data_IF_462067971314
#
_entry.id   IF_462067971314
#
_cell.length_a   1.000
_cell.length_b   1.000
_cell.length_c   1.000
_cell.angle_alpha   90.00
_cell.angle_beta   90.00
_cell.angle_gamma   90.00
#
_symmetry.space_group_name_H-M   'P 1'
#
loop_
_entity.id
_entity.type
_entity.pdbx_description
1 polymer ?
#
# COMPACT_ATOMS: atom_id res chain seq x y z
N UNK A 1 15.04 51.69 34.78
CA UNK A 1 16.30 51.15 34.22
C UNK A 1 16.53 49.77 33.12
N UNK A 2 16.39 50.32 32.04
CA UNK A 2 16.38 49.05 30.60
C UNK A 2 17.83 48.61 31.04
N UNK A 3 18.01 47.28 31.69
CA UNK A 3 19.23 46.33 30.76
C UNK A 3 19.07 45.78 29.50
N UNK A 4 19.52 46.74 28.53
CA UNK A 4 20.09 45.82 27.31
C UNK A 4 20.91 44.77 27.17
N UNK A 5 20.37 43.81 27.44
CA UNK A 5 21.02 42.68 27.00
C UNK A 5 21.52 42.34 25.47
N UNK A 6 22.92 42.49 25.24
CA UNK A 6 23.50 42.50 24.07
C UNK A 6 24.04 40.65 23.64
N UNK A 7 23.14 40.42 22.57
CA UNK A 7 23.70 39.13 22.38
C UNK A 7 24.83 39.26 21.34
N UNK A 8 26.09 39.04 21.54
CA UNK A 8 26.98 38.87 20.82
C UNK A 8 26.75 38.10 19.70
N UNK A 9 26.77 38.66 18.42
CA UNK A 9 26.49 38.49 17.25
C UNK A 9 27.65 36.93 17.14
N UNK A 10 26.91 35.83 17.12
CA UNK A 10 28.07 34.78 16.29
C UNK A 10 28.81 34.51 14.83
N UNK A 11 29.86 34.63 15.04
CA UNK A 11 30.65 34.27 13.77
C UNK A 11 30.60 33.74 12.66
N UNK A 12 29.67 33.07 12.20
CA UNK A 12 28.98 31.67 11.76
C UNK A 12 30.32 31.12 9.89
N UNK A 13 30.95 32.12 10.10
CA UNK A 13 31.48 32.30 8.47
C UNK A 13 33.05 31.47 9.31
N UNK A 14 33.46 31.69 10.16
CA UNK A 14 34.99 30.72 10.84
C UNK A 14 34.56 29.43 11.40
N UNK A 15 33.41 29.10 11.53
CA UNK A 15 32.38 27.86 11.36
C UNK A 15 32.88 26.45 10.60
N UNK A 16 33.19 25.41 11.04
CA UNK A 16 33.43 24.05 10.03
C UNK A 16 31.59 23.54 9.80
N UNK A 17 32.06 22.67 8.85
CA UNK A 17 30.55 21.89 8.03
C UNK A 17 29.72 21.29 9.22
N UNK A 18 30.66 20.88 10.04
CA UNK A 18 30.00 19.94 11.18
C UNK A 18 29.64 20.59 12.20
N UNK A 19 30.16 21.86 12.63
CA UNK A 19 29.27 22.96 13.79
C UNK A 19 28.58 23.85 13.57
N UNK A 20 28.18 23.72 11.98
CA UNK A 20 27.41 24.20 11.48
C UNK A 20 25.77 23.49 11.41
N UNK A 21 26.02 22.20 11.06
CA UNK A 21 25.00 21.39 11.50
C UNK A 21 24.82 20.92 12.38
N UNK A 22 25.68 20.88 13.27
CA UNK A 22 25.22 20.47 14.82
C UNK A 22 24.04 21.71 15.11
N UNK A 23 24.59 22.86 15.01
CA UNK A 23 23.57 23.92 15.20
C UNK A 23 22.39 24.44 14.40
N UNK A 24 22.61 23.84 13.12
CA UNK A 24 21.14 23.52 12.36
C UNK A 24 20.44 22.70 13.21
N UNK A 25 20.72 21.62 13.64
CA UNK A 25 19.83 20.37 14.51
C UNK A 25 19.47 20.82 15.78
N UNK A 26 20.56 21.41 16.45
CA UNK A 26 19.89 22.00 17.97
C UNK A 26 18.47 23.69 17.76
N UNK A 27 18.95 24.16 16.52
CA UNK A 27 17.82 25.00 16.18
C UNK A 27 16.74 24.12 15.33
N UNK A 28 16.68 23.02 15.00
CA UNK A 28 15.19 22.32 14.75
C UNK A 28 14.63 21.85 15.58
N UNK A 29 15.12 21.36 17.21
CA UNK A 29 14.89 20.67 17.90
C UNK A 29 15.20 19.75 17.22
N UNK A 30 15.93 18.70 16.26
CA UNK A 30 16.39 17.73 16.51
C UNK A 30 18.28 17.16 17.15
N UNK A 31 17.35 16.79 17.88
CA UNK A 31 18.89 16.56 18.47
C UNK A 31 19.58 15.41 18.42
N UNK A 32 20.81 15.40 17.91
CA UNK A 32 21.25 14.40 17.20
C UNK A 32 21.65 13.36 18.25
N UNK A 33 21.23 12.00 17.89
CA UNK A 33 21.43 11.00 18.58
C UNK A 33 22.63 10.83 19.62
N UNK A 34 22.59 11.15 20.63
CA UNK A 34 23.86 11.16 21.64
C UNK A 34 24.27 9.78 21.28
N UNK A 35 25.81 9.61 20.64
CA UNK A 35 26.33 8.72 20.72
C UNK A 35 26.67 7.73 21.64
N UNK A 36 25.59 6.89 22.12
CA UNK A 36 25.85 5.63 23.01
C UNK A 36 27.18 5.59 22.43
N UNK A 37 28.06 5.19 23.42
CA UNK A 37 29.36 4.53 23.20
C UNK A 37 28.93 3.41 23.22
N UNK A 38 28.95 3.04 21.74
CA UNK A 38 28.81 1.13 21.48
C UNK A 38 29.68 0.56 22.07
N UNK A 39 28.91 -0.10 23.32
CA UNK A 39 29.57 -0.80 24.13
C UNK A 39 29.97 -2.01 22.90
N UNK A 40 31.08 -2.65 22.77
CA UNK A 40 31.47 -3.83 21.59
C UNK A 40 30.85 -4.33 21.78
N UNK A 41 29.50 -4.81 20.89
CA UNK A 41 28.59 -6.03 21.17
C UNK A 41 29.36 -7.48 20.88
N UNK A 42 29.27 -7.66 21.88
CA UNK A 42 29.73 -9.59 22.25
C UNK A 42 28.87 -9.83 21.26
N UNK A 43 29.97 -10.35 20.22
CA UNK A 43 29.57 -11.69 19.23
C UNK A 43 28.28 -12.31 20.48
N UNK A 44 26.97 -12.17 19.58
CA UNK A 44 26.15 -12.84 20.40
C UNK A 44 26.39 -14.68 19.83
N UNK A 45 26.59 -15.32 20.97
CA UNK A 45 26.68 -16.59 21.19
C UNK A 45 25.21 -17.24 20.31
N UNK A 46 25.34 -17.80 19.53
CA UNK A 46 24.62 -18.25 18.36
C UNK A 46 23.53 -18.49 18.67
N UNK A 47 22.36 -17.87 17.67
CA UNK A 47 21.36 -17.82 17.64
C UNK A 47 20.75 -19.23 17.94
N UNK A 48 20.46 -19.63 18.66
CA UNK A 48 20.32 -21.24 19.32
C UNK A 48 18.71 -20.87 19.72
N UNK A 49 18.02 -20.71 18.82
CA UNK A 49 16.34 -20.91 19.39
C UNK A 49 15.61 -21.83 18.07
N UNK A 50 14.60 -22.80 18.77
CA UNK A 50 14.06 -22.81 17.55
C UNK A 50 12.93 -22.10 16.54
N UNK A 51 12.74 -21.93 15.59
CA UNK A 51 11.76 -21.09 14.81
C UNK A 51 10.59 -21.87 14.07
N UNK A 52 10.02 -21.31 13.99
CA UNK A 52 8.73 -21.86 13.41
C UNK A 52 7.71 -21.23 12.73
N UNK A 53 7.27 -21.47 11.02
CA UNK A 53 6.33 -20.54 10.52
C UNK A 53 5.71 -19.93 11.00
N UNK A 54 5.58 -18.68 11.10
CA UNK A 54 4.27 -17.60 11.35
C UNK A 54 3.80 -16.82 10.15
N UNK A 55 2.26 -16.95 10.07
CA UNK A 55 1.81 -16.33 9.02
C UNK A 55 0.96 -14.62 9.66
N UNK A 56 1.35 -13.92 9.70
CA UNK A 56 0.98 -12.76 10.01
C UNK A 56 0.08 -11.95 9.01
N UNK A 57 -0.99 -11.85 9.36
CA UNK A 57 -1.96 -10.46 8.77
C UNK A 57 -2.20 -9.50 9.61
N UNK A 58 -2.12 -8.40 8.50
CA UNK A 58 -1.94 -6.97 9.02
C UNK A 58 -2.11 -6.03 8.56
N UNK A 59 -2.67 -4.48 8.74
CA UNK A 59 -2.70 -3.41 7.77
C UNK A 59 -2.20 -2.42 7.95
N UNK A 60 -1.96 -1.59 6.87
CA UNK A 60 -1.33 0.07 7.01
C UNK A 60 -1.95 0.85 6.43
N UNK A 61 -1.47 2.12 6.23
CA UNK A 61 -1.89 3.01 5.66
C UNK A 61 -0.67 3.55 5.02
N UNK A 62 -0.69 3.38 3.76
CA UNK A 62 0.63 3.43 2.62
C UNK A 62 0.87 4.88 2.49
N UNK A 63 0.27 6.00 2.79
CA UNK A 63 0.42 7.55 2.53
C UNK A 63 2.25 7.96 3.25
N UNK A 64 2.77 7.33 3.41
CA UNK A 64 4.09 7.98 4.01
C UNK A 64 5.32 6.38 3.59
N UNK A 65 5.25 5.34 2.39
CA UNK A 65 5.58 4.37 2.57
C UNK A 65 5.66 4.13 1.04
N UNK A 66 6.97 4.05 0.44
CA UNK A 66 7.60 3.47 -0.59
C UNK A 66 7.21 2.15 -1.40
N UNK A 67 5.75 1.46 -0.71
CA UNK A 67 5.16 -0.13 -1.01
C UNK A 67 5.81 -0.43 0.14
N UNK A 68 5.06 -1.62 -0.37
CA UNK A 68 5.18 -2.53 0.71
C UNK A 68 6.25 -3.00 0.95
N UNK A 69 6.82 -3.77 -0.52
CA UNK A 69 8.34 -5.00 -0.90
C UNK A 69 9.51 -4.02 -0.18
N UNK A 70 10.41 -4.84 0.68
CA UNK A 70 11.62 -4.16 0.62
C UNK A 70 12.68 -4.04 -0.13
N UNK A 71 13.19 -3.27 -0.53
CA UNK A 71 14.20 -3.11 -1.32
C UNK A 71 15.53 -2.53 -0.65
N UNK A 72 16.28 -3.67 -0.40
CA UNK A 72 17.79 -4.05 0.06
C UNK A 72 18.94 -2.42 -0.36
N UNK A 73 18.90 -2.23 -1.91
CA UNK A 73 20.17 -1.32 -2.38
C UNK A 73 19.13 0.21 -1.88
N UNK A 74 18.10 0.59 -1.31
CA UNK A 74 17.96 1.82 -1.25
C UNK A 74 17.61 2.28 0.32
N UNK A 75 17.32 3.65 0.07
CA UNK A 75 17.31 4.63 1.35
C UNK A 75 15.54 4.73 1.35
N UNK A 76 14.36 3.96 0.81
CA UNK A 76 13.49 4.51 0.57
C UNK A 76 12.92 3.66 1.79
N UNK A 77 11.78 4.02 2.89
CA UNK A 77 11.22 3.60 3.77
C UNK A 77 10.23 2.40 3.20
N UNK A 78 9.74 0.92 3.41
CA UNK A 78 8.60 0.53 3.01
C UNK A 78 8.58 -0.43 4.26
N UNK A 79 6.57 -0.47 3.96
CA UNK A 79 6.16 -1.65 5.04
C UNK A 79 6.57 -2.42 5.75
N UNK A 80 7.65 -3.50 4.79
CA UNK A 80 8.11 -4.19 4.84
C UNK A 80 9.64 -4.58 5.82
N UNK A 81 10.53 -2.76 5.41
CA UNK A 81 11.60 -3.07 6.01
C UNK A 81 11.06 -2.09 7.79
N UNK A 82 10.57 -1.25 7.73
CA UNK A 82 9.51 -1.12 9.29
C UNK A 82 9.22 -2.25 10.04
N UNK A 83 8.48 -3.15 9.65
CA UNK A 83 7.97 -4.78 10.16
C UNK A 83 9.59 -5.63 10.24
N UNK A 84 10.75 -5.36 9.30
CA UNK A 84 11.72 -6.39 10.07
C UNK A 84 12.65 -5.87 10.55
N UNK A 85 12.82 -4.21 10.45
CA UNK A 85 13.50 -3.92 11.79
C UNK A 85 13.00 -4.30 12.73
N UNK A 86 11.88 -4.02 12.81
CA UNK A 86 11.16 -4.63 14.57
C UNK A 86 10.96 -5.95 14.90
N UNK A 87 10.81 -6.93 14.30
CA UNK A 87 11.41 -8.15 14.06
C UNK A 87 12.62 -8.54 14.33
N UNK A 88 14.05 -7.97 14.03
CA UNK A 88 15.40 -7.90 14.41
C UNK A 88 15.34 -7.30 15.85
N UNK A 89 14.75 -6.33 15.61
CA UNK A 89 14.87 -5.36 17.48
C UNK A 89 14.44 -6.16 18.32
N UNK A 90 13.48 -7.03 18.04
CA UNK A 90 12.68 -7.71 19.23
C UNK A 90 13.48 -9.37 19.16
N UNK A 91 14.53 -9.45 18.39
CA UNK A 91 15.18 -10.77 18.12
C UNK A 91 14.50 -11.75 17.25
N UNK A 92 13.43 -11.42 16.96
CA UNK A 92 12.49 -12.63 16.39
C UNK A 92 13.18 -13.55 15.25
N UNK A 93 14.44 -12.62 14.43
CA UNK A 93 14.74 -12.60 13.34
C UNK A 93 16.30 -12.30 13.45
N UNK A 94 17.18 -12.88 13.43
CA UNK A 94 18.74 -12.53 13.21
C UNK A 94 19.39 -11.62 12.58
N UNK A 95 18.68 -11.36 11.11
CA UNK A 95 18.67 -10.36 10.52
C UNK A 95 17.31 -10.42 8.96
N UNK A 96 17.79 -8.89 8.13
CA UNK A 96 16.52 -9.48 7.37
C UNK A 96 17.38 -9.04 5.78
N UNK A 97 18.72 -9.21 5.69
CA UNK A 97 19.28 -8.85 4.06
C UNK A 97 18.48 -10.02 3.40
N UNK A 98 18.74 -10.07 2.06
CA UNK A 98 17.92 -10.92 1.10
C UNK A 98 17.92 -12.15 1.25
N UNK A 99 19.53 -12.34 1.53
CA UNK A 99 20.27 -13.92 1.73
C UNK A 99 19.53 -14.48 2.88
N UNK A 100 18.97 -13.93 3.92
CA UNK A 100 18.91 -14.33 5.17
C UNK A 100 17.20 -14.30 5.14
N UNK A 101 16.40 -13.54 4.64
CA UNK A 101 15.19 -13.78 4.52
C UNK A 101 14.69 -14.70 3.54
N UNK A 102 15.27 -15.63 2.29
CA UNK A 102 15.09 -16.84 2.07
C UNK A 102 15.36 -17.70 2.51
N UNK A 103 16.61 -17.97 3.65
CA UNK A 103 16.61 -18.83 4.56
C UNK A 103 15.53 -18.50 5.62
N UNK A 104 14.46 -17.84 5.79
CA UNK A 104 13.49 -17.79 6.78
C UNK A 104 12.47 -17.96 5.93
N UNK A 105 12.36 -18.94 4.84
CA UNK A 105 11.45 -19.05 4.10
C UNK A 105 9.91 -17.68 3.96
N UNK A 106 10.72 -16.74 3.40
CA UNK A 106 9.94 -15.21 3.62
C UNK A 106 8.92 -15.25 2.20
N UNK A 107 7.77 -15.09 2.51
CA UNK A 107 6.59 -14.58 1.67
C UNK A 107 5.63 -13.63 1.52
N UNK A 108 5.05 -13.12 0.82
CA UNK A 108 3.97 -11.89 0.63
C UNK A 108 3.05 -12.50 -0.19
N UNK A 109 1.99 -11.86 -0.20
CA UNK A 109 0.72 -12.19 -0.78
C UNK A 109 0.12 -11.53 -1.99
N UNK A 110 0.60 -10.13 -2.02
CA UNK A 110 0.77 -9.59 -3.29
C UNK A 110 1.53 -8.04 -2.52
N UNK A 111 2.21 -7.63 -3.52
CA UNK A 111 2.81 -6.15 -3.26
C UNK A 111 1.87 -4.99 -3.74
N UNK A 112 2.11 -4.29 -2.86
CA UNK A 112 1.49 -2.68 -3.11
C UNK A 112 2.06 -1.68 -3.91
N UNK A 113 2.21 -1.12 -4.33
CA UNK A 113 2.71 0.03 -4.70
C UNK A 113 3.24 1.18 -3.73
N UNK A 114 4.27 2.64 -4.13
CA UNK A 114 3.76 3.70 -3.26
C UNK A 114 2.63 4.31 -3.03
N UNK A 115 2.19 4.63 -1.89
CA UNK A 115 1.23 5.20 -1.18
C UNK A 115 0.10 4.40 -1.34
N UNK A 116 -0.07 2.97 -1.88
CA UNK A 116 -1.26 2.07 -1.37
C UNK A 116 -1.61 1.58 -0.29
N UNK A 117 -2.22 1.58 0.33
CA UNK A 117 -2.33 1.15 1.48
C UNK A 117 -3.34 -0.37 1.41
N UNK A 118 -2.96 -1.32 2.77
CA UNK A 118 -3.92 -2.58 3.05
C UNK A 118 -4.08 -2.58 4.10
N UNK A 119 -5.72 -3.37 4.06
CA UNK A 119 -6.04 -3.71 5.38
C UNK A 119 -5.96 -5.22 6.30
N UNK A 120 -6.17 -5.72 4.87
CA UNK A 120 -5.37 -7.65 5.57
C UNK A 120 -4.55 -8.22 4.38
N UNK A 121 -3.30 -7.19 4.62
CA UNK A 121 -2.32 -7.89 3.90
C UNK A 121 -1.57 -8.87 4.68
N UNK A 122 -0.89 -10.19 3.87
CA UNK A 122 -0.41 -11.73 4.55
C UNK A 122 1.04 -11.79 3.85
N UNK A 123 1.63 -11.74 4.95
CA UNK A 123 3.13 -12.47 4.67
C UNK A 123 2.95 -13.60 5.48
N UNK A 124 4.13 -14.17 5.62
CA UNK A 124 4.94 -15.72 6.04
C UNK A 124 6.13 -15.74 6.18
N UNK A 125 6.50 -16.31 7.33
CA UNK A 125 8.55 -16.20 7.63
C UNK A 125 7.99 -17.30 9.09
N UNK A 126 9.60 -17.56 9.14
CA UNK A 126 10.33 -18.49 10.46
C UNK A 126 10.78 -17.44 11.12
N UNK A 127 10.07 -17.36 12.23
CA UNK A 127 9.92 -16.66 13.43
C UNK A 127 10.69 -17.40 14.57
N UNK A 128 11.57 -17.12 15.44
CA UNK A 128 11.77 -17.41 16.78
C UNK A 128 10.86 -17.82 17.57
N UNK A 129 10.30 -19.11 18.00
CA UNK A 129 9.85 -19.82 19.00
C UNK A 129 10.02 -19.35 20.75
N UNK A 130 9.11 -19.60 21.58
CA UNK A 130 9.31 -19.80 23.29
C UNK A 130 9.30 -21.21 23.47
N UNK A 131 9.19 -21.91 22.70
CA UNK A 131 8.69 -23.82 22.46
C UNK A 131 10.13 -24.21 22.70
N UNK A 132 10.51 -25.14 23.07
CA UNK A 132 11.98 -25.47 23.32
C UNK A 132 12.31 -27.29 22.71
N UNK A 133 11.52 -27.62 22.41
CA UNK A 133 11.66 -28.73 21.29
C UNK A 133 10.98 -28.63 20.19
N UNK A 134 11.06 -29.77 19.10
CA UNK A 134 10.28 -29.53 18.17
C UNK A 134 8.96 -30.38 18.34
N UNK A 135 8.82 -31.30 19.20
CA UNK A 135 7.51 -31.99 19.23
C UNK A 135 6.82 -30.94 20.38
N UNK A 136 7.05 -30.03 21.08
CA UNK A 136 6.25 -29.01 21.40
C UNK A 136 5.67 -28.10 20.99
N UNK A 137 6.47 -27.30 19.34
CA UNK A 137 5.94 -26.83 18.51
C UNK A 137 5.14 -27.71 17.32
N UNK A 138 5.09 -28.66 17.31
CA UNK A 138 4.02 -29.37 16.31
C UNK A 138 2.41 -30.21 17.19
N UNK A 139 3.10 -29.65 18.42
CA UNK A 139 1.67 -30.17 19.80
C UNK A 139 0.76 -28.81 18.95
N UNK A 140 -0.24 -28.82 18.65
CA UNK A 140 -1.13 -27.53 18.37
C UNK A 140 -1.85 -27.18 19.63
N UNK A 141 -1.89 -27.97 21.14
CA UNK A 141 -2.47 -27.40 21.67
C UNK A 141 -0.79 -26.33 22.49
N UNK A 142 -0.07 -26.47 22.38
CA UNK A 142 1.00 -25.62 22.59
C UNK A 142 0.94 -24.27 21.55
N UNK A 143 0.21 -23.96 20.95
CA UNK A 143 0.00 -23.15 20.00
C UNK A 143 -0.12 -21.61 20.89
N UNK A 144 -1.38 -21.57 21.89
CA UNK A 144 -1.42 -20.78 22.93
C UNK A 144 -0.25 -20.58 23.82
N UNK A 145 0.93 -20.83 24.08
CA UNK A 145 1.70 -20.61 25.32
C UNK A 145 2.92 -19.88 23.73
N UNK A 146 2.83 -20.00 23.03
CA UNK A 146 3.52 -19.38 21.79
C UNK A 146 3.81 -17.58 22.22
N UNK A 147 4.55 -17.18 21.94
CA UNK A 147 4.87 -15.60 21.73
C UNK A 147 3.86 -15.43 21.29
N UNK A 148 3.17 -13.90 21.87
CA UNK A 148 2.59 -13.47 21.03
C UNK A 148 3.13 -12.47 20.76
N UNK A 149 3.00 -12.57 19.38
CA UNK A 149 3.78 -11.98 18.10
C UNK A 149 2.89 -10.52 17.65
N UNK A 150 1.58 -10.34 18.22
CA UNK A 150 0.48 -9.60 17.68
C UNK A 150 1.20 -8.39 18.84
N UNK A 151 0.88 -8.27 19.88
CA UNK A 151 1.31 -7.76 21.37
C UNK A 151 2.91 -7.14 20.89
N UNK A 152 3.74 -8.10 20.44
CA UNK A 152 5.12 -7.85 20.73
C UNK A 152 5.12 -6.75 19.66
N UNK A 153 5.00 -7.14 18.66
CA UNK A 153 5.22 -6.19 17.43
C UNK A 153 4.44 -4.70 17.23
N UNK A 154 3.30 -4.64 17.58
CA UNK A 154 2.52 -3.73 17.75
C UNK A 154 2.93 -2.23 19.06
N UNK A 155 3.67 -3.22 20.13
CA UNK A 155 4.03 -2.34 20.81
C UNK A 155 5.13 -1.70 20.26
N UNK A 156 5.72 -1.86 19.13
CA UNK A 156 7.01 -1.10 18.35
C UNK A 156 7.06 -0.29 17.20
N UNK A 157 5.59 -0.85 16.42
CA UNK A 157 5.31 -0.49 14.92
C UNK A 157 4.89 0.92 15.16
N UNK A 158 4.62 1.75 14.29
CA UNK A 158 4.20 3.10 14.10
C UNK A 158 2.88 2.85 14.08
N UNK A 159 2.05 3.85 13.95
CA UNK A 159 0.45 3.76 14.41
C UNK A 159 -0.15 3.65 13.01
N UNK A 160 0.44 3.59 12.04
CA UNK A 160 -0.29 3.83 10.31
C UNK A 160 0.36 2.27 10.32
N UNK A 161 0.60 1.26 10.80
CA UNK A 161 1.40 -0.41 10.60
C UNK A 161 0.53 -1.01 12.00
N UNK A 162 -0.22 -2.01 11.66
CA UNK A 162 -1.19 -2.83 12.65
C UNK A 162 -1.17 -3.92 12.21
N UNK A 163 -0.57 -5.10 13.13
CA UNK A 163 -0.79 -6.49 13.21
C UNK A 163 -2.25 -7.10 13.91
N UNK A 164 -3.38 -7.83 13.11
CA UNK A 164 -4.11 -8.11 14.38
C UNK A 164 -4.61 -9.76 14.31
N UNK A 165 -4.03 -10.35 13.18
CA UNK A 165 -4.04 -12.14 13.20
C UNK A 165 -2.67 -12.46 12.86
N UNK A 166 -2.27 -13.88 13.56
CA UNK A 166 -1.45 -15.01 13.08
C UNK A 166 -2.07 -16.36 12.95
N UNK A 167 -1.37 -16.91 12.32
CA UNK A 167 -1.37 -18.66 12.29
C UNK A 167 0.22 -19.12 12.15
N UNK A 168 -0.61 -20.29 12.72
CA UNK A 168 0.44 -20.64 13.81
C UNK A 168 0.48 -22.60 13.27
N UNK A 169 -0.72 -22.51 13.04
CA UNK A 169 -0.84 -23.63 12.09
C UNK A 169 -0.69 -24.44 10.76
N UNK A 170 -0.59 -23.46 9.67
CA UNK A 170 -0.48 -23.60 8.72
C UNK A 170 0.26 -24.49 7.99
N UNK A 171 0.45 -25.45 6.89
CA UNK A 171 0.97 -26.53 6.64
C UNK A 171 2.69 -25.99 6.02
N UNK A 172 3.49 -27.03 6.33
CA UNK A 172 4.78 -26.10 5.30
C UNK A 172 5.23 -25.37 4.51
N UNK A 173 4.07 -26.16 3.70
CA UNK A 173 3.98 -25.48 1.48
C UNK A 173 3.62 -24.53 2.03
N UNK A 174 3.20 -23.95 3.16
CA UNK A 174 2.30 -22.29 2.89
C UNK A 174 2.88 -21.49 2.42
N UNK A 175 2.48 -21.13 0.85
CA UNK A 175 3.19 -19.77 0.60
C UNK A 175 2.08 -18.27 0.46
N UNK A 176 2.16 -17.32 1.12
CA UNK A 176 1.45 -16.60 1.00
C UNK A 176 0.71 -15.83 -0.43
N UNK A 177 2.09 -15.75 -0.88
CA UNK A 177 1.59 -15.70 -2.48
C UNK A 177 0.95 -16.48 -3.00
N UNK A 178 0.87 -17.93 -3.09
CA UNK A 178 0.77 -19.08 -4.33
C UNK A 178 -0.46 -19.56 -3.34
N UNK A 179 -0.54 -19.91 -2.55
CA UNK A 179 -1.59 -20.46 -1.75
C UNK A 179 -2.75 -19.23 -1.85
N UNK A 180 -2.89 -18.35 -1.86
CA UNK A 180 -3.83 -17.03 -2.22
C UNK A 180 -4.40 -17.01 -3.13
N UNK A 181 -5.89 -17.59 -3.49
CA UNK A 181 -6.74 -17.86 -4.33
C UNK A 181 -6.93 -16.43 -4.93
N UNK A 182 -7.77 -15.28 -4.18
CA UNK A 182 -8.21 -14.22 -4.72
C UNK A 182 -7.52 -12.98 -3.69
N UNK A 183 -7.01 -11.86 -4.89
CA UNK A 183 -6.67 -10.70 -3.71
C UNK A 183 -7.83 -9.67 -4.22
N UNK A 184 -8.30 -8.95 -3.00
CA UNK A 184 -9.22 -8.06 -3.25
C UNK A 184 -8.94 -7.01 -3.06
N UNK A 185 -9.38 -6.04 -4.00
CA UNK A 185 -8.94 -4.28 -3.80
C UNK A 185 -10.23 -3.47 -3.91
N UNK A 186 -10.17 -2.50 -2.87
CA UNK A 186 -10.83 -1.64 -3.09
C UNK A 186 -10.55 0.04 -3.54
N UNK A 187 -11.14 0.58 -3.82
CA UNK A 187 -10.82 2.12 -4.62
C UNK A 187 -11.39 3.11 -4.42
N UNK A 188 -11.09 3.79 -3.14
CA UNK A 188 -12.67 4.90 -2.89
C UNK A 188 -12.23 5.65 -3.68
N UNK A 189 -13.37 6.64 -4.26
CA UNK A 189 -13.72 8.62 -4.71
C UNK A 189 -15.05 8.60 -4.18
N UNK A 190 -14.68 9.98 -4.27
CA UNK A 190 -16.19 10.67 -4.23
C UNK A 190 -16.93 10.70 -5.68
N UNK A 191 -18.11 10.30 -5.64
CA UNK A 191 -18.88 10.76 -6.72
C UNK A 191 -19.31 11.59 -6.86
N UNK A 192 -19.02 12.62 -8.22
CA UNK A 192 -19.09 14.27 -8.51
C UNK A 192 -20.56 13.92 -9.05
N UNK A 193 -21.55 15.38 -8.94
CA UNK A 193 -23.09 15.59 -9.74
C UNK A 193 -22.39 15.03 -11.40
N UNK A 194 -21.35 15.36 -11.63
CA UNK A 194 -21.44 15.24 -13.15
C UNK A 194 -20.93 13.91 -13.98
N UNK A 195 -20.69 13.06 -12.64
CA UNK A 195 -20.28 11.42 -12.94
C UNK A 195 -21.70 10.50 -13.25
N UNK A 196 -21.58 9.51 -13.85
CA UNK A 196 -22.64 9.35 -13.93
C UNK A 196 -22.71 7.52 -13.61
N UNK A 197 -23.26 7.18 -12.56
CA UNK A 197 -22.48 5.67 -11.93
C UNK A 197 -22.88 4.56 -12.36
N UNK A 198 -24.19 4.82 -13.20
CA UNK A 198 -24.88 3.70 -14.19
C UNK A 198 -23.94 2.90 -15.05
N UNK A 199 -23.12 3.85 -15.98
CA UNK A 199 -22.48 3.77 -17.40
C UNK A 199 -21.21 3.53 -16.33
N UNK A 200 -20.65 3.52 -15.31
CA UNK A 200 -19.56 2.96 -14.27
C UNK A 200 -19.68 1.87 -13.92
N UNK A 201 -20.97 1.74 -13.27
CA UNK A 201 -21.25 0.24 -12.76
C UNK A 201 -21.68 -1.09 -14.11
N UNK A 202 -22.11 -0.62 -15.32
CA UNK A 202 -21.73 -1.38 -16.60
C UNK A 202 -20.26 -1.42 -17.12
N UNK A 203 -19.65 -0.18 -17.09
CA UNK A 203 -18.69 -0.33 -17.36
C UNK A 203 -17.51 -1.59 -16.48
N UNK A 204 -17.92 -1.67 -14.78
CA UNK A 204 -17.41 -3.21 -14.06
C UNK A 204 -18.20 -4.13 -14.73
N UNK A 205 -19.54 -4.49 -15.16
CA UNK A 205 -19.84 -5.42 -15.93
C UNK A 205 -19.05 -5.82 -16.78
N UNK A 206 -18.29 -5.45 -17.39
CA UNK A 206 -17.30 -5.21 -18.53
C UNK A 206 -16.50 -6.02 -18.36
N UNK A 207 -15.23 -5.72 -17.41
CA UNK A 207 -14.30 -6.21 -16.56
C UNK A 207 -14.63 -7.77 -16.64
N UNK A 208 -15.58 -8.50 -15.91
CA UNK A 208 -15.83 -9.53 -15.39
C UNK A 208 -15.13 -10.68 -16.45
N UNK A 209 -14.67 -11.82 -16.27
CA UNK A 209 -14.34 -12.89 -16.64
C UNK A 209 -13.34 -13.88 -17.07
N UNK A 210 -13.38 -14.85 -17.27
CA UNK A 210 -11.88 -15.61 -17.09
C UNK A 210 -10.75 -15.40 -18.47
N UNK A 211 -9.73 -15.26 -17.88
CA UNK A 211 -8.34 -15.08 -18.83
C UNK A 211 -8.89 -13.63 -19.90
N UNK A 212 -9.17 -12.72 -19.49
CA UNK A 212 -9.14 -11.53 -20.56
C UNK A 212 -8.13 -11.34 -20.78
N UNK A 213 -7.68 -10.66 -21.88
CA UNK A 213 -6.31 -9.82 -21.71
C UNK A 213 -6.13 -8.47 -20.99
N UNK A 214 -5.53 -7.81 -20.52
CA UNK A 214 -5.20 -6.34 -19.35
C UNK A 214 -4.06 -5.79 -19.78
N UNK A 215 -3.30 -6.45 -21.32
CA UNK A 215 -3.01 -5.57 -21.29
C UNK A 215 -2.53 -3.76 -21.69
N UNK A 216 -4.00 -3.44 -21.92
CA UNK A 216 -3.99 -2.50 -22.03
C UNK A 216 -4.65 -1.60 -20.67
N UNK A 217 -4.36 -2.62 -19.08
CA UNK A 217 -4.68 -1.91 -18.32
C UNK A 217 -3.82 -1.55 -17.33
N UNK A 218 -2.18 -1.83 -17.85
CA UNK A 218 -1.42 -2.43 -17.45
C UNK A 218 -0.51 -1.25 -17.76
N UNK A 219 0.55 -1.21 -16.39
CA UNK A 219 1.88 -0.19 -16.75
C UNK A 219 3.01 -1.53 -17.35
N UNK A 220 3.82 -1.55 -18.47
CA UNK A 220 4.85 -3.12 -19.12
C UNK A 220 5.75 -2.60 -18.48
N UNK A 221 6.71 -4.06 -17.70
CA UNK A 221 8.10 -3.74 -17.54
C UNK A 221 8.36 -4.79 -17.99
N UNK A 222 9.30 -4.05 -18.89
CA UNK A 222 10.47 -4.98 -19.68
C UNK A 222 11.34 -5.72 -18.84
N UNK A 223 11.12 -5.57 -17.97
CA UNK A 223 12.52 -6.12 -16.82
C UNK A 223 11.87 -7.24 -16.75
N UNK A 224 10.39 -7.88 -16.30
CA UNK A 224 9.58 -8.61 -15.47
C UNK A 224 9.71 -10.05 -17.01
N UNK A 225 9.67 -9.48 -18.22
CA UNK A 225 9.99 -10.24 -19.46
C UNK A 225 8.57 -11.21 -18.89
N UNK A 226 7.39 -10.53 -19.08
CA UNK A 226 6.00 -11.24 -18.52
C UNK A 226 5.38 -11.26 -20.30
N UNK A 227 5.03 -12.51 -20.30
CA UNK A 227 4.72 -13.14 -21.79
C UNK A 227 3.34 -13.70 -21.53
N UNK A 228 2.31 -12.92 -20.56
CA UNK A 228 0.56 -13.37 -20.87
C UNK A 228 -0.05 -12.35 -19.53
N UNK A 229 -0.44 -11.65 -20.41
CA UNK A 229 -1.77 -10.50 -19.62
C UNK A 229 -3.07 -10.92 -19.54
N UNK A 230 -3.34 -12.27 -19.19
CA UNK A 230 -4.53 -12.63 -18.91
C UNK A 230 -4.60 -12.77 -17.40
N UNK A 231 -6.04 -12.36 -17.24
CA UNK A 231 -6.40 -12.51 -15.72
C UNK A 231 -8.01 -12.74 -15.65
N UNK A 232 -8.03 -13.46 -14.53
CA UNK A 232 -9.82 -13.26 -13.92
C UNK A 232 -9.81 -12.37 -13.02
N UNK A 233 -10.95 -11.86 -13.79
CA UNK A 233 -11.82 -11.38 -12.19
C UNK A 233 -13.15 -11.89 -12.20
N UNK A 234 -13.17 -12.13 -10.93
CA UNK A 234 -14.55 -12.90 -10.32
C UNK A 234 -15.67 -11.66 -9.62
N UNK A 235 -15.12 -10.70 -9.86
CA UNK A 235 -16.08 -9.96 -8.92
C UNK A 235 -15.73 -8.82 -9.14
N UNK A 236 -16.07 -7.64 -9.88
CA UNK A 236 -16.26 -5.45 -9.88
C UNK A 236 -17.64 -5.03 -9.86
N UNK A 237 -17.46 -3.88 -8.74
CA UNK A 237 -18.76 -3.39 -8.90
C UNK A 237 -18.63 -1.53 -8.10
N UNK A 238 -19.59 -1.10 -8.13
CA UNK A 238 -19.12 0.00 -7.56
C UNK A 238 -20.21 0.25 -6.66
N UNK A 239 -19.86 0.24 -5.25
CA UNK A 239 -20.63 0.24 -4.10
C UNK A 239 -20.38 1.46 -3.27
N UNK A 240 -21.76 1.61 -2.66
CA UNK A 240 -21.63 3.38 -1.50
C UNK A 240 -21.06 2.62 -0.43
N UNK A 241 -20.03 3.80 0.10
CA UNK A 241 -19.36 3.55 0.81
C UNK A 241 -20.26 4.60 2.31
N UNK A 242 -20.31 5.69 2.02
CA UNK A 242 -21.07 7.10 2.89
C UNK A 242 -21.89 7.80 1.92
N UNK A 243 -22.85 7.52 2.29
CA UNK A 243 -24.24 8.17 1.86
C UNK A 243 -23.89 9.90 1.98
N UNK A 244 -23.58 10.31 3.07
CA UNK A 244 -23.37 11.70 3.25
C UNK A 244 -22.59 12.54 2.16
N UNK A 245 -21.48 11.71 2.37
CA UNK A 245 -20.37 12.72 1.51
C UNK A 245 -19.61 12.02 0.44
N UNK A 246 -21.41 11.26 -0.05
CA UNK A 246 -21.39 10.39 -1.59
C UNK A 246 -19.65 10.02 -2.12
N UNK A 247 -19.36 9.21 -0.88
CA UNK A 247 -18.38 8.69 -1.26
C UNK A 247 -18.44 6.55 -1.74
N UNK A 248 -17.77 6.87 -2.63
CA UNK A 248 -17.81 5.21 -3.52
C UNK A 248 -16.56 4.51 -3.16
N UNK A 249 -16.61 3.02 -3.36
CA UNK A 249 -15.51 2.41 -4.08
C UNK A 249 -15.86 1.29 -5.07
N UNK A 250 -14.86 1.28 -5.88
CA UNK A 250 -14.75 -0.11 -6.98
C UNK A 250 -14.30 -1.18 -6.12
N UNK A 251 -15.47 -2.00 -5.95
CA UNK A 251 -14.94 -3.50 -4.71
C UNK A 251 -14.32 -4.59 -6.08
N UNK A 252 -13.06 -5.21 -5.99
CA UNK A 252 -12.59 -5.82 -7.28
C UNK A 252 -11.93 -6.98 -6.91
N UNK A 253 -12.30 -8.25 -6.96
CA UNK A 253 -11.70 -9.22 -6.51
C UNK A 253 -11.27 -9.82 -8.34
N UNK A 254 -9.97 -10.65 -7.55
CA UNK A 254 -9.46 -11.31 -9.18
C UNK A 254 -8.31 -11.85 -8.27
N UNK A 255 -7.81 -13.10 -9.01
CA UNK A 255 -7.11 -14.49 -9.18
C UNK A 255 -5.54 -13.39 -9.19
N UNK A 256 -5.40 -12.91 -10.06
CA UNK A 256 -4.35 -12.36 -9.74
C UNK A 256 -4.29 -10.52 -10.68
N UNK A 257 -3.26 -9.67 -9.88
CA UNK A 257 -3.02 -8.90 -11.13
C UNK A 257 -1.77 -8.03 -11.97
N UNK A 258 -1.55 -7.84 -12.68
CA UNK A 258 -0.74 -6.68 -13.25
C UNK A 258 -0.35 -5.66 -12.66
N UNK A 259 1.01 -4.90 -12.82
CA UNK A 259 1.25 -4.20 -12.67
C UNK A 259 0.71 -2.79 -12.94
N UNK A 260 0.36 -2.35 -11.73
CA UNK A 260 -0.74 -1.14 -11.89
C UNK A 260 -2.12 -1.39 -12.39
N UNK A 261 -2.71 -2.51 -12.58
CA UNK A 261 -3.82 -2.97 -13.25
C UNK A 261 -5.29 -2.19 -13.01
N UNK A 262 -5.59 -2.24 -11.47
CA UNK A 262 -6.23 -1.80 -10.65
C UNK A 262 -6.55 -0.22 -11.25
N UNK A 263 -5.48 0.35 -11.10
CA UNK A 263 -5.13 1.91 -11.15
C UNK A 263 -5.81 2.34 -12.68
N UNK A 264 -5.68 1.72 -13.60
CA UNK A 264 -5.45 1.74 -15.18
C UNK A 264 -6.99 1.59 -15.48
N UNK A 265 -7.91 0.56 -14.34
CA UNK A 265 -9.12 0.04 -14.87
C UNK A 265 -9.67 1.13 -14.05
N UNK A 266 -9.84 1.65 -13.13
CA UNK A 266 -9.76 2.94 -12.67
C UNK A 266 -10.11 4.33 -13.36
N UNK A 267 -8.96 4.46 -14.07
CA UNK A 267 -8.92 5.48 -14.81
C UNK A 267 -9.97 5.41 -16.06
N UNK A 268 -9.86 4.00 -16.30
CA UNK A 268 -11.03 3.85 -17.88
C UNK A 268 -12.75 4.19 -16.68
N UNK A 269 -12.78 3.62 -16.34
CA UNK A 269 -14.13 4.09 -14.82
C UNK A 269 -14.51 5.28 -15.23
N UNK A 270 -13.47 6.37 -14.37
CA UNK A 270 -13.46 7.49 -14.62
C UNK A 270 -13.89 8.09 -16.04
N UNK A 271 -12.91 8.31 -16.81
CA UNK A 271 -13.40 8.41 -18.45
C UNK A 271 -14.93 8.05 -18.91
N UNK A 272 -15.53 6.81 -18.33
CA UNK A 272 -16.44 6.32 -18.82
C UNK A 272 -17.74 7.10 -17.35
N UNK A 273 -17.19 7.10 -16.58
CA UNK A 273 -18.66 8.15 -15.65
C UNK A 273 -18.47 9.08 -16.29
N UNK A 274 -17.02 10.36 -16.75
CA UNK A 274 -17.46 11.29 -16.79
C UNK A 274 -18.04 11.89 -18.83
N UNK A 275 -18.49 10.94 -19.10
CA UNK A 275 -19.37 10.65 -20.64
C UNK A 275 -17.94 10.94 -21.82
N UNK A 276 -16.96 10.38 -21.77
CA UNK A 276 -15.72 10.56 -22.73
C UNK A 276 -15.59 9.63 -23.25
N UNK A 277 -16.01 8.17 -22.78
CA UNK A 277 -15.98 6.80 -23.21
C UNK A 277 -17.56 6.24 -22.66
N UNK A 278 -17.67 5.41 -23.99
CA UNK A 278 -18.85 4.48 -23.65
C UNK A 278 -18.02 3.11 -23.04
N UNK A 279 -19.12 2.42 -22.01
CA UNK A 279 -18.98 1.30 -21.44
C UNK A 279 -18.11 0.16 -21.99
N UNK A 280 -18.70 0.29 -23.26
CA UNK A 280 -18.25 -0.69 -24.29
C UNK A 280 -16.59 -0.71 -24.49
N UNK A 281 -15.89 0.50 -24.25
CA UNK A 281 -14.70 0.41 -24.53
C UNK A 281 -13.54 -0.34 -23.98
N UNK A 282 -14.30 -0.87 -22.78
CA UNK A 282 -13.58 -1.79 -21.71
C UNK A 282 -13.53 -3.47 -22.83
N UNK A 283 -14.43 -3.75 -23.24
CA UNK A 283 -14.51 -5.03 -24.30
C UNK A 283 -13.17 -4.80 -25.22
N UNK A 284 -13.39 -3.54 -25.84
CA UNK A 284 -12.87 -3.31 -27.06
C UNK A 284 -11.04 -3.16 -26.91
N UNK A 285 -11.00 -2.41 -25.12
CA UNK A 285 -9.66 -2.44 -24.94
C UNK A 285 -8.96 -4.15 -24.45
N UNK A 286 -9.65 -4.88 -24.31
CA UNK A 286 -9.46 -6.39 -24.41
C UNK A 286 -9.67 -6.78 -25.52
N UNK A 287 -9.72 -6.44 -26.66
CA UNK A 287 -9.68 -7.32 -27.99
C UNK A 287 -8.18 -6.53 -28.44
N UNK A 288 -7.43 -7.32 -28.27
CA UNK A 288 -6.12 -7.25 -28.40
C UNK A 288 -5.71 -7.17 -29.62
N UNK A 289 -6.10 -8.30 -31.05
CA UNK A 289 -6.20 -8.63 -32.06
C UNK A 289 -6.98 -7.49 -32.88
N UNK A 290 -8.09 -7.20 -32.65
CA UNK A 290 -8.73 -6.44 -33.77
C UNK A 290 -8.54 -5.01 -33.34
N UNK A 291 -8.67 -4.74 -32.65
CA UNK A 291 -9.35 -3.44 -31.92
C UNK A 291 -7.83 -2.22 -31.35
N UNK A 292 -7.58 -2.88 -30.21
CA UNK A 292 -6.69 -2.12 -29.88
C UNK A 292 -4.74 -3.54 -29.11
N UNK A 293 -4.09 -3.26 -29.84
CA UNK A 293 -3.63 -4.15 -30.14
C UNK A 293 -2.42 -3.67 -29.28
N UNK A 294 -2.39 -2.52 -28.24
CA UNK A 294 -1.41 -1.84 -27.59
C UNK A 294 -2.58 -1.14 -27.19
N UNK A 295 -1.38 -0.45 -25.85
CA UNK A 295 -2.83 0.41 -24.96
C UNK A 295 -2.54 1.75 -25.44
N UNK A 296 -3.64 2.45 -25.22
CA UNK A 296 -3.67 3.68 -25.59
C UNK A 296 -3.21 5.01 -24.76
N UNK A 297 -2.69 6.29 -25.06
CA UNK A 297 -2.24 7.06 -23.70
C UNK A 297 -3.37 7.57 -23.50
N UNK A 298 -3.40 6.95 -21.93
CA UNK A 298 -4.25 7.73 -20.97
C UNK A 298 -3.54 7.66 -19.79
N UNK A 299 -3.78 8.73 -18.49
CA UNK A 299 -3.39 8.78 -17.46
C UNK A 299 -3.93 7.53 -16.41
N UNK A 300 -2.85 7.43 -16.02
CA UNK A 300 -3.40 6.29 -14.39
C UNK A 300 -4.13 6.97 -13.19
N UNK A 301 -4.93 6.57 -12.49
CA UNK A 301 -5.48 6.78 -11.31
C UNK A 301 -4.45 6.75 -10.12
N UNK A 302 -4.40 7.97 -9.69
CA UNK A 302 -3.96 7.76 -8.38
C UNK A 302 -3.73 7.35 -7.48
N UNK A 303 -3.02 6.26 -6.48
CA UNK A 303 -2.58 5.30 -5.97
C UNK A 303 -3.12 5.58 -4.22
N UNK A 304 -3.16 6.76 -4.01
CA UNK A 304 -3.27 6.92 -2.58
C UNK A 304 -4.93 6.21 -1.94
N UNK A 305 -6.16 6.32 -2.77
CA UNK A 305 -7.33 5.82 -2.83
C UNK A 305 -7.29 3.92 -2.43
N UNK A 306 -6.41 3.47 -3.30
CA UNK A 306 -6.12 2.19 -3.58
C UNK A 306 -6.05 1.90 -2.15
N UNK A 307 -7.10 0.38 -2.24
CA UNK A 307 -6.51 -0.12 -1.04
C UNK A 307 -6.29 -1.99 -1.63
N UNK A 308 -5.50 -2.43 -0.86
CA UNK A 308 -5.56 -4.32 -0.46
C UNK A 308 -6.56 -4.49 0.56
N UNK A 309 -7.21 -4.83 0.33
CA UNK A 309 -8.58 -4.74 1.02
C UNK A 309 -8.54 -6.29 1.99
N UNK A 310 -7.96 -7.18 1.30
CA UNK A 310 -8.46 -8.45 1.73
C UNK A 310 -7.65 -9.49 0.88
N UNK A 311 -7.03 -11.07 1.22
CA UNK A 311 -6.18 -12.00 0.89
C UNK A 311 -7.18 -12.86 1.15
N UNK A 312 -7.77 -13.77 0.24
CA UNK A 312 -8.45 -14.94 0.06
C UNK A 312 -7.79 -15.75 -0.25
N UNK A 313 -7.66 -17.34 1.07
CA UNK A 313 -6.99 -18.59 0.60
C UNK A 313 -7.93 -19.77 0.42
N UNK A 314 -7.02 -20.46 -1.05
CA UNK A 314 -7.66 -21.64 -1.38
C UNK A 314 -8.25 -22.35 -0.38
N UNK A 315 -7.81 -22.63 0.88
CA UNK A 315 -7.86 -23.50 2.25
C UNK A 315 -7.85 -22.81 2.97
N UNK A 316 -9.17 -21.53 3.33
CA UNK A 316 -9.11 -20.90 4.52
C UNK A 316 -9.39 -21.60 5.65
N UNK A 317 -10.62 -22.37 5.94
CA UNK A 317 -10.36 -23.11 6.79
C UNK A 317 -9.91 -23.79 7.74
N UNK A 318 -8.59 -23.92 6.76
CA UNK A 318 -7.19 -24.71 7.28
C UNK A 318 -6.32 -23.85 8.09
N UNK A 319 -6.59 -22.71 7.94
CA UNK A 319 -5.99 -21.62 8.14
C UNK A 319 -6.52 -20.92 10.01
N UNK A 320 -5.88 -21.09 11.04
CA UNK A 320 -6.49 -21.07 11.80
C UNK A 320 -5.52 -19.98 12.81
N UNK A 321 -6.87 -18.88 12.47
CA UNK A 321 -6.29 -17.30 12.56
C UNK A 321 -6.39 -17.29 14.18
N UNK A 322 -5.23 -16.72 14.91
CA UNK A 322 -5.31 -16.06 16.03
C UNK A 322 -5.00 -15.04 16.25
N UNK A 323 -5.66 -14.06 17.06
CA UNK A 323 -5.29 -13.27 17.74
C UNK A 323 -4.97 -12.53 19.39
N UNK A 324 -4.69 -11.64 19.32
CA UNK A 324 -3.44 -11.12 20.95
C UNK A 324 -4.30 -11.58 22.31
N UNK A 325 -5.61 -11.91 22.21
CA UNK A 325 -6.52 -12.59 23.42
C UNK A 325 -6.34 -14.19 23.15
N UNK A 326 -6.02 -14.57 22.25
CA UNK A 326 -6.28 -16.04 22.45
C UNK A 326 -4.42 -16.60 22.96
N UNK A 327 -3.89 -16.24 22.97
CA UNK A 327 -2.42 -16.83 23.74
C UNK A 327 -2.89 -16.56 25.06
N UNK A 328 -2.02 -17.92 26.21
CA UNK A 328 -2.05 -17.79 27.31
C UNK A 328 -1.31 -16.91 27.79
N UNK A 329 -0.35 -16.34 27.67
CA UNK A 329 0.37 -14.79 28.25
C UNK A 329 -0.42 -13.67 27.73
N UNK A 330 -1.25 -13.90 28.03
CA UNK A 330 -2.30 -12.41 27.21
C UNK A 330 -3.16 -12.01 28.33
N UNK A 331 -1.97 -12.04 29.77
CA UNK A 331 -2.35 -11.04 30.47
C UNK A 331 -2.05 -9.58 30.33
N UNK A 332 -3.49 -9.68 29.65
CA UNK A 332 -4.20 -8.28 29.64
C UNK A 332 -4.19 -7.64 30.88
N UNK A 333 -2.91 -6.91 30.92
CA UNK A 333 -2.94 -5.90 31.50
C UNK A 333 -4.34 -4.90 31.19
N UNK A 334 -5.22 -4.37 31.78
CA UNK A 334 -5.67 -3.44 31.22
C UNK A 334 -5.63 -2.02 30.57
N UNK A 335 -4.09 -1.92 30.75
CA UNK A 335 -3.08 -0.75 29.90
C UNK A 335 -2.97 -1.34 28.72
N UNK A 336 -2.76 -2.86 28.36
CA UNK A 336 -2.14 -3.18 26.90
C UNK A 336 -3.65 -2.72 26.06
N UNK A 337 -4.69 -3.49 26.72
CA UNK A 337 -5.98 -2.99 25.99
C UNK A 337 -6.32 -1.77 25.50
N UNK A 338 -6.32 -0.83 26.70
CA UNK A 338 -6.35 0.42 26.48
C UNK A 338 -4.97 1.25 25.58
N UNK A 339 -4.23 1.02 25.62
CA UNK A 339 -2.97 1.60 24.98
C UNK A 339 -3.21 1.41 22.68
N UNK A 340 -3.38 0.26 22.93
CA UNK A 340 -3.91 -0.14 21.62
C UNK A 340 -5.44 0.18 21.29
N UNK A 341 -6.45 -0.08 21.61
CA UNK A 341 -7.04 1.18 21.71
C UNK A 341 -7.33 2.84 21.30
N UNK A 342 -6.76 3.09 22.03
CA UNK A 342 -6.39 4.24 21.88
C UNK A 342 -5.26 4.40 21.05
N UNK A 343 -4.72 3.55 20.50
CA UNK A 343 -4.10 3.88 19.14
C UNK A 343 -4.31 3.68 18.19
N UNK A 344 -5.72 2.93 17.87
CA UNK A 344 -6.22 2.79 16.70
C UNK A 344 -7.26 3.77 16.84
N UNK A 345 -8.03 4.49 17.96
CA UNK A 345 -8.86 5.20 17.97
C UNK A 345 -8.23 6.74 17.65
N UNK A 346 -6.92 6.74 17.63
CA UNK A 346 -6.53 8.20 17.84
C UNK A 346 -6.62 8.72 16.15
N UNK A 347 -5.61 7.28 16.08
CA UNK A 347 -5.61 7.47 14.20
C UNK A 347 -7.28 8.07 13.18
N UNK A 348 -8.41 7.49 13.41
CA UNK A 348 -9.45 7.70 13.39
C UNK A 348 -10.33 9.02 13.52
N UNK A 349 -9.83 9.56 15.24
CA UNK A 349 -10.11 10.67 15.40
C UNK A 349 -9.20 11.49 14.83
N UNK A 350 -8.31 11.13 14.42
CA UNK A 350 -7.33 12.75 13.97
C UNK A 350 -8.10 12.80 12.64
N UNK A 351 -8.27 11.81 11.68
CA UNK A 351 -8.74 11.76 10.46
C UNK A 351 -10.00 12.83 10.33
N UNK A 352 -10.90 12.03 11.36
CA UNK A 352 -12.07 12.55 11.53
C UNK A 352 -11.94 14.16 11.46
N UNK A 353 -11.23 14.85 12.57
CA UNK A 353 -10.46 16.13 13.16
C UNK A 353 -10.26 17.12 11.43
N UNK A 354 -9.47 16.00 10.85
CA UNK A 354 -8.99 16.73 9.54
C UNK A 354 -10.16 16.93 8.90
N UNK A 355 -10.95 15.98 8.48
CA UNK A 355 -11.77 16.31 7.37
C UNK A 355 -12.95 17.73 7.83
N UNK A 356 -13.45 17.82 9.00
CA UNK A 356 -13.65 18.81 9.78
C UNK A 356 -12.84 19.98 9.70
N UNK A 357 -12.15 19.98 9.26
CA UNK A 357 -11.13 21.28 9.19
C UNK A 357 -10.89 21.58 7.92
N UNK A 358 -10.63 21.03 6.98
CA UNK A 358 -10.74 20.68 5.42
C UNK A 358 -12.14 21.41 5.25
N UNK A 359 -12.67 21.01 5.85
CA UNK A 359 -14.10 21.11 5.04
C UNK A 359 -14.51 23.14 5.62
N UNK A 360 -13.95 23.58 6.90
CA UNK A 360 -13.48 24.48 7.11
C UNK A 360 -12.87 25.84 6.22
N UNK A 361 -11.50 24.75 6.19
CA UNK A 361 -10.76 25.53 4.95
C UNK A 361 -11.35 26.14 3.53
N UNK A 362 -12.14 24.92 3.19
CA UNK A 362 -12.71 24.68 1.98
C UNK A 362 -13.72 26.32 2.01
N UNK A 363 -15.19 26.20 3.00
CA UNK A 363 -15.83 27.20 3.79
C UNK A 363 -14.84 28.68 3.34
N UNK A 364 -13.61 29.02 3.98
CA UNK A 364 -12.93 30.40 4.09
C UNK A 364 -12.45 30.47 2.98
N UNK A 365 -12.11 29.56 1.91
CA UNK A 365 -11.45 29.79 0.55
C UNK A 365 -11.85 29.61 -0.69
N UNK A 366 -13.42 29.25 -0.53
CA UNK A 366 -14.02 28.97 -2.28
C UNK A 366 -13.33 29.02 -2.92
N UNK A 367 -12.70 28.46 -4.07
CA UNK A 367 -12.35 28.41 -5.56
C UNK A 367 -13.58 28.68 -5.99
N UNK A 368 -13.55 28.75 -7.19
CA UNK A 368 -15.01 29.17 -8.01
C UNK A 368 -15.55 27.98 -8.23
N UNK A 369 -14.96 26.42 -8.51
CA UNK A 369 -15.28 25.63 -8.82
C UNK A 369 -15.64 24.71 -7.97
N UNK A 370 -15.85 24.82 -6.43
CA UNK A 370 -15.84 24.12 -5.26
C UNK A 370 -17.05 25.83 -4.44
N UNK A 371 -18.22 24.76 -4.16
CA UNK A 371 -19.27 25.17 -3.31
C UNK A 371 -19.27 24.36 -1.64
N UNK A 372 -19.58 24.93 -1.18
CA UNK A 372 -19.78 24.63 0.57
C UNK A 372 -21.28 25.03 0.77
N UNK A 373 -22.30 23.65 1.16
CA UNK A 373 -23.31 23.61 1.77
C UNK A 373 -23.21 23.97 3.11
N UNK A 374 -23.74 24.83 3.90
CA UNK A 374 -23.51 25.77 5.46
C UNK A 374 -24.59 24.53 6.44
N UNK A 375 -25.81 24.39 5.23
CA UNK A 375 -26.99 23.52 6.75
C UNK A 375 -26.18 21.39 6.42
N UNK A 376 -26.49 21.70 5.17
CA UNK A 376 -25.45 19.87 5.17
C UNK A 376 -24.46 19.62 4.97
N UNK A 377 -23.38 20.54 5.30
CA UNK A 377 -22.06 20.20 5.36
C UNK A 377 -21.49 20.12 4.35
N UNK A 378 -21.81 19.77 3.09
CA UNK A 378 -21.48 19.02 1.90
C UNK A 378 -20.48 20.04 0.97
N UNK A 379 -19.40 19.71 0.65
CA UNK A 379 -18.97 20.01 -0.54
C UNK A 379 -19.04 19.63 -1.92
N UNK A 380 -19.23 20.67 -2.47
CA UNK A 380 -19.38 19.78 -4.27
C UNK A 380 -18.50 20.69 -5.14
N UNK A 381 -18.16 19.57 -6.27
CA UNK A 381 -17.19 20.22 -7.27
C UNK A 381 -18.15 20.36 -8.20
N UNK A 382 -18.21 21.39 -8.85
CA UNK A 382 -18.52 22.11 -10.37
C UNK A 382 -17.47 22.35 -11.30
N UNK A 383 -17.56 20.67 -12.09
CA UNK A 383 -17.05 20.26 -13.45
C UNK A 383 -17.08 21.49 -14.74
N UNK A 384 -18.48 22.40 -14.61
CA UNK A 384 -18.67 22.95 -15.92
C UNK A 384 -17.76 24.20 -15.31
N UNK A 385 -17.27 25.04 -14.22
CA UNK A 385 -16.93 25.90 -13.63
C UNK A 385 -15.42 25.65 -13.92
N UNK A 386 -14.85 24.28 -13.65
CA UNK A 386 -13.67 24.66 -13.98
C UNK A 386 -12.62 23.96 -15.03
N UNK A 387 -13.54 23.50 -16.07
CA UNK A 387 -13.68 23.17 -17.35
C UNK A 387 -13.65 21.64 -18.06
N UNK A 388 -13.35 21.73 -19.35
CA UNK A 388 -13.52 20.47 -20.36
C UNK A 388 -12.31 19.45 -20.30
N UNK A 389 -11.34 19.79 -20.19
CA UNK A 389 -9.88 19.53 -20.69
C UNK A 389 -9.24 18.68 -19.33
N UNK A 390 -10.32 18.44 -18.68
CA UNK A 390 -9.68 18.07 -17.29
C UNK A 390 -9.94 16.42 -16.98
N UNK A 391 -9.01 15.60 -16.37
CA UNK A 391 -9.24 14.36 -16.17
C UNK A 391 -9.57 13.56 -14.69
N UNK A 392 -10.39 13.35 -14.05
CA UNK A 392 -9.99 13.14 -12.74
C UNK A 392 -9.36 12.18 -12.68
N UNK A 393 -8.12 12.33 -11.46
CA UNK A 393 -7.28 11.28 -11.04
C UNK A 393 -7.40 10.39 -9.77
N UNK A 394 -8.58 10.41 -9.41
CA UNK A 394 -9.43 9.92 -7.79
C UNK A 394 -9.27 10.11 -6.90
N UNK A 395 -8.48 11.14 -6.38
CA UNK A 395 -8.19 11.65 -5.20
C UNK A 395 -8.11 13.18 -4.80
N UNK A 396 -9.24 13.69 -5.52
CA UNK A 396 -9.75 15.33 -5.65
C UNK A 396 -8.70 15.87 -6.49
N UNK A 397 -7.29 15.25 -7.29
CA UNK A 397 -6.63 16.41 -8.16
C UNK A 397 -7.55 15.64 -9.84
N UNK A 398 -6.75 16.50 -10.64
CA UNK A 398 -7.35 16.70 -11.76
C UNK A 398 -6.46 16.96 -12.80
N UNK A 399 -6.25 16.78 -13.92
CA UNK A 399 -4.41 16.31 -14.91
C UNK A 399 -5.64 17.35 -15.88
N UNK A 400 -4.73 18.30 -16.62
CA UNK A 400 -5.01 19.15 -17.55
C UNK A 400 -4.86 18.37 -18.82
N UNK A 401 -5.47 18.50 -19.73
CA UNK A 401 -5.18 17.80 -21.12
C UNK A 401 -5.15 19.02 -22.37
N UNK A 402 -4.10 18.97 -23.29
CA UNK A 402 -4.46 20.06 -24.23
C UNK A 402 -5.56 19.93 -25.15
N UNK A 403 -5.81 18.58 -25.13
CA UNK A 403 -7.11 18.16 -25.98
C UNK A 403 -7.58 16.99 -25.21
N UNK A 404 -8.89 16.99 -24.59
CA UNK A 404 -9.45 16.18 -24.71
C UNK A 404 -10.09 14.69 -25.94
N UNK A 405 -9.39 13.82 -26.16
CA UNK A 405 -9.99 13.24 -27.20
C UNK A 405 -10.72 11.47 -26.78
N UNK A 406 -11.00 10.89 -27.60
CA UNK A 406 -11.62 10.14 -27.79
C UNK A 406 -10.21 8.51 -27.67
N UNK A 407 -9.93 7.70 -26.73
CA UNK A 407 -8.98 6.62 -26.64
C UNK A 407 -8.29 5.99 -28.40
N UNK A 408 -10.01 5.86 -29.45
CA UNK A 408 -9.57 5.51 -30.58
C UNK A 408 -8.11 6.50 -31.66
N UNK A 409 -8.87 7.93 -31.27
CA UNK A 409 -8.31 8.87 -31.57
C UNK A 409 -6.63 9.32 -30.88
N UNK A 410 -6.34 8.52 -29.89
CA UNK A 410 -4.86 9.29 -28.81
C UNK A 410 -3.62 8.20 -29.44
N UNK A 411 -2.75 8.82 -29.12
CA UNK A 411 -1.61 7.98 -29.67
C UNK A 411 -1.46 6.52 -28.58
N UNK A 412 -0.38 5.62 -29.32
CA UNK A 412 -0.58 4.11 -28.46
C UNK A 412 1.15 4.16 -28.06
N UNK A 413 0.69 3.54 -26.67
CA UNK A 413 2.15 2.97 -26.13
C UNK A 413 2.80 1.95 -26.82
N UNK A 414 4.39 1.37 -26.76
CA UNK A 414 4.91 0.67 -27.50
C UNK A 414 4.09 -0.92 -27.16
N UNK A 415 4.27 -1.86 -27.83
CA UNK A 415 4.11 -3.37 -27.69
C UNK A 415 4.75 -3.66 -26.25
N UNK A 416 4.27 -4.56 -26.05
CA UNK A 416 4.67 -5.28 -24.76
C UNK A 416 6.07 -6.00 -25.25
N UNK A 417 5.88 -6.54 -26.26
CA UNK A 417 6.84 -7.54 -27.26
C UNK A 417 8.30 -6.51 -27.57
N UNK A 418 7.74 -5.30 -27.76
CA UNK A 418 8.97 -4.17 -28.09
C UNK A 418 9.38 -3.97 -27.01
N UNK A 419 9.05 -4.13 -25.86
CA UNK A 419 9.47 -3.46 -24.77
C UNK A 419 10.16 -4.23 -24.22
N UNK A 420 9.63 -5.78 -24.20
CA UNK A 420 10.65 -6.99 -23.28
C UNK A 420 12.55 -6.85 -24.62
N UNK A 421 12.10 -6.78 -25.55
CA UNK A 421 13.14 -6.92 -26.58
C UNK A 421 14.16 -5.74 -26.46
N UNK A 422 13.67 -4.85 -26.11
CA UNK A 422 14.48 -3.08 -26.24
C UNK A 422 15.14 -3.82 -24.74
N UNK A 423 14.47 -4.51 -23.84
CA UNK A 423 15.28 -4.89 -22.61
C UNK A 423 16.08 -5.83 -22.81
N UNK A 424 15.97 -6.53 -23.45
CA UNK A 424 16.97 -8.26 -23.96
C UNK A 424 17.64 -7.38 -24.19
N UNK A 425 18.23 -6.51 -25.56
CA UNK A 425 19.15 -6.05 -26.22
C UNK A 425 19.87 -4.93 -25.30
N UNK A 426 19.44 -4.28 -24.34
CA UNK A 426 20.35 -3.45 -23.35
C UNK A 426 21.29 -4.37 -22.36
N UNK A 427 20.15 -5.22 -22.07
CA UNK A 427 20.83 -6.24 -21.06
C UNK A 427 22.31 -7.58 -21.37
N UNK A 428 21.86 -7.52 -22.75
CA UNK A 428 23.27 -8.24 -23.56
C UNK A 428 24.08 -7.24 -24.20
N UNK A 429 24.11 -6.05 -24.39
CA UNK A 429 24.52 -4.77 -24.86
C UNK A 429 25.89 -4.94 -23.28
N UNK A 430 24.90 -4.36 -22.48
CA UNK A 430 25.86 -4.13 -20.91
C UNK A 430 26.60 -5.53 -20.32
N UNK A 431 26.42 -6.84 -21.07
CA UNK A 431 27.30 -7.62 -20.93
C UNK A 431 28.69 -7.99 -21.69
N UNK A 432 28.26 -7.42 -22.82
CA UNK A 432 29.52 -7.25 -23.64
C UNK A 432 30.47 -6.10 -23.56
N UNK A 433 29.89 -5.54 -22.79
CA UNK A 433 31.04 -4.10 -21.93
C UNK A 433 31.44 -4.18 -20.84
N UNK A 434 30.91 -5.05 -20.03
CA UNK A 434 31.05 -5.50 -18.90
C UNK A 434 32.83 -6.45 -19.02
#
# INVERSE_FOLDING_TARGET
TYMTNTAAKLDYQSWDKKDLIAKIMKLEGTETPVQRKTKSLKVDKDFDYLTRKVVIKFSYLGYNYSGLAYQADTDVETVEETIFRVLKQKKFIKDYDPKTLAKLNFSRCGRTDKGVSAMNQVISLDLRSCLKTQEEIDNRDNDVKEINYIKALNGSLPNDIWLHSVSLNCDSSFDARFSCAYRHYRYYFKLEKHMNLESMREGCRNFLGVDNDFRNFCKIDGSKQIVSYKRTIIHCDIILVNEHEQVYCLDLKGSAFLWHQVRCMMAVLFEIAEGHEQPSIIKNLMDVENQYPSKPDYTMANDTPLVLYDCIFKNEDDIKWMRANDFENSNETIAFKKATNDTVYSVYYQELIKLEMSKNLIKFNIPECITFDDENRKVSFDKEAFGSNYINLGDGKHKRLSKLTPFHKRNRQRAFEEVNQKWRDKKKAKKESS
#
